data_IF_635080504833
#
_entry.id   IF_635080504833
#
_cell.length_a   1.000
_cell.length_b   1.000
_cell.length_c   1.000
_cell.angle_alpha   90.00
_cell.angle_beta   90.00
_cell.angle_gamma   90.00
#
_symmetry.space_group_name_H-M   'P 1'
#
loop_
_entity.id
_entity.type
_entity.pdbx_description
1 polymer ?
#
# COMPACT_ATOMS: atom_id res chain seq x y z
N UNK A 1 15.48 13.11 1.35
CA UNK A 1 14.56 12.87 0.03
C UNK A 1 13.40 13.70 0.08
N UNK A 2 13.14 14.04 -0.81
CA UNK A 2 11.51 15.34 -1.08
C UNK A 2 10.39 14.63 -0.73
N UNK A 3 9.48 15.49 -0.57
CA UNK A 3 8.31 15.19 -0.24
C UNK A 3 7.43 14.71 -1.44
N UNK A 4 7.95 15.19 -2.82
CA UNK A 4 7.27 14.73 -3.96
C UNK A 4 7.63 13.57 -4.00
N UNK A 5 9.23 13.11 -4.01
CA UNK A 5 9.93 11.78 -3.80
C UNK A 5 8.62 10.69 -2.65
N UNK A 6 8.73 11.18 -1.70
CA UNK A 6 7.92 9.74 -0.77
C UNK A 6 6.76 9.22 -1.55
N UNK A 7 6.17 10.83 -1.60
CA UNK A 7 4.71 10.38 -2.17
C UNK A 7 4.23 9.72 -3.41
N UNK A 8 5.46 9.72 -4.27
CA UNK A 8 5.54 9.19 -5.62
C UNK A 8 5.84 7.22 -5.32
N UNK A 9 6.99 7.06 -4.66
CA UNK A 9 7.17 6.08 -3.96
C UNK A 9 6.08 5.14 -3.35
N UNK A 10 5.33 6.06 -2.14
CA UNK A 10 4.21 5.53 -1.39
C UNK A 10 3.14 4.90 -2.85
N UNK A 11 2.89 5.75 -3.78
CA UNK A 11 2.18 5.67 -4.59
C UNK A 11 2.35 4.19 -5.61
N UNK A 12 3.54 4.50 -5.86
CA UNK A 12 3.98 2.86 -6.30
C UNK A 12 3.63 1.81 -5.76
N UNK A 13 4.26 1.54 -4.64
CA UNK A 13 4.26 0.61 -3.68
C UNK A 13 2.35 0.04 -3.52
N UNK A 14 1.86 1.44 -3.32
CA UNK A 14 0.13 1.09 -3.22
C UNK A 14 -0.21 0.38 -4.39
N UNK A 15 -0.01 0.94 -5.70
CA UNK A 15 -0.80 0.52 -7.08
C UNK A 15 -0.16 -1.01 -7.15
N UNK A 16 1.19 -1.11 -6.97
CA UNK A 16 1.65 -2.67 -7.04
C UNK A 16 1.16 -3.64 -6.54
N UNK A 17 0.99 -3.08 -4.93
CA UNK A 17 0.46 -4.07 -3.54
C UNK A 17 -1.19 -4.48 -4.29
N UNK A 18 -2.11 -3.60 -4.69
CA UNK A 18 -3.60 -3.18 -5.27
C UNK A 18 -3.25 -4.32 -6.24
N UNK A 19 -2.34 -4.27 -7.02
CA UNK A 19 -2.58 -5.31 -8.57
C UNK A 19 -2.10 -6.61 -7.70
N UNK A 20 -1.34 -7.16 -7.21
CA UNK A 20 -0.74 -8.44 -6.43
C UNK A 20 -2.39 -8.95 -5.57
N UNK A 21 -2.55 -8.38 -4.96
CA UNK A 21 -3.23 -8.28 -4.36
C UNK A 21 -4.69 -8.73 -4.75
N UNK A 22 -5.48 -8.16 -5.64
CA UNK A 22 -6.21 -8.28 -6.61
C UNK A 22 -6.24 -9.78 -7.42
N UNK A 23 -5.03 -9.75 -8.00
CA UNK A 23 -4.74 -11.08 -8.71
C UNK A 23 -4.46 -12.56 -7.71
N UNK A 24 -4.33 -12.30 -6.42
CA UNK A 24 -3.98 -13.16 -5.64
C UNK A 24 -5.62 -13.92 -5.33
N UNK A 25 -6.74 -12.91 -4.80
CA UNK A 25 -8.03 -12.96 -4.26
C UNK A 25 -8.85 -13.34 -5.31
N UNK A 26 -8.57 -12.99 -6.41
CA UNK A 26 -9.48 -12.50 -7.78
C UNK A 26 -10.67 -11.69 -7.83
N UNK A 27 -10.46 -10.76 -7.04
CA UNK A 27 -11.14 -9.66 -6.44
C UNK A 27 -10.63 -8.59 -7.68
N UNK A 28 -11.72 -7.26 -8.22
CA UNK A 28 -11.63 -6.70 -9.10
C UNK A 28 -10.33 -5.42 -8.26
N UNK A 29 -9.53 -5.42 -9.07
CA UNK A 29 -8.70 -3.71 -8.59
C UNK A 29 -9.63 -2.61 -7.87
N UNK A 30 -10.87 -2.33 -8.04
CA UNK A 30 -11.19 -1.58 -7.47
C UNK A 30 -11.70 -1.77 -6.22
N UNK A 31 -12.38 -3.51 -5.82
CA UNK A 31 -13.00 -3.72 -4.44
C UNK A 31 -11.55 -3.62 -3.77
N UNK A 32 -10.30 -3.79 -3.82
CA UNK A 32 -9.18 -4.30 -3.14
C UNK A 32 -8.19 -2.90 -3.06
N UNK A 33 -8.43 -2.11 -3.64
CA UNK A 33 -8.32 -0.44 -3.78
C UNK A 33 -8.83 0.34 -2.53
N UNK A 34 -10.47 -0.03 -2.72
CA UNK A 34 -11.41 0.27 -2.15
C UNK A 34 -11.00 0.37 -0.10
N UNK A 35 -10.71 -0.90 -0.27
CA UNK A 35 -10.21 -1.71 1.17
C UNK A 35 -9.51 -1.26 1.51
N UNK A 36 -7.98 -0.84 0.85
CA UNK A 36 -6.77 -0.75 1.01
C UNK A 36 -7.25 0.65 1.50
N UNK A 37 -7.49 1.73 0.74
CA UNK A 37 -7.67 3.20 1.14
C UNK A 37 -8.48 3.26 2.52
N UNK A 38 -9.28 2.42 3.12
CA UNK A 38 -9.92 2.50 4.12
C UNK A 38 -9.33 2.04 5.05
N UNK A 39 -8.26 1.39 5.28
CA UNK A 39 -7.45 0.76 6.09
C UNK A 39 -6.53 1.50 6.49
N UNK A 40 -6.44 1.20 8.26
CA UNK A 40 -4.93 1.41 9.07
C UNK A 40 -3.40 1.63 8.06
N UNK A 41 -3.39 0.49 7.14
CA UNK A 41 -2.42 0.22 6.24
C UNK A 41 -1.94 1.49 5.44
N UNK A 42 -3.16 1.93 5.20
CA UNK A 42 -3.04 3.53 4.38
C UNK A 42 -2.25 4.50 4.63
N UNK A 43 -2.90 4.97 6.04
CA UNK A 43 -2.71 6.07 6.43
C UNK A 43 -1.09 5.80 7.40
N UNK A 44 -0.42 4.59 7.44
CA UNK A 44 0.62 4.14 8.40
C UNK A 44 1.71 4.83 6.55
N UNK A 45 1.15 4.20 5.49
CA UNK A 45 1.49 4.29 4.27
C UNK A 45 2.03 5.73 4.16
N UNK A 46 1.33 6.73 4.10
CA UNK A 46 1.11 8.07 4.18
C UNK A 46 1.96 8.59 5.16
N UNK A 47 2.00 7.96 6.57
CA UNK A 47 2.99 8.35 7.24
C UNK A 47 4.45 8.18 7.12
N UNK A 48 5.21 9.51 6.83
CA UNK A 48 6.61 8.63 5.95
C UNK A 48 7.31 8.83 7.14
N UNK A 49 7.22 8.92 8.38
CA UNK A 49 7.78 8.42 9.76
C UNK A 49 8.06 7.08 9.88
N UNK A 50 7.13 6.36 9.46
CA UNK A 50 7.26 4.91 9.68
C UNK A 50 8.32 4.27 8.65
N UNK A 51 8.24 4.68 7.40
CA UNK A 51 9.49 4.04 6.37
C UNK A 51 8.61 3.23 5.52
N UNK A 52 7.80 2.99 5.69
CA UNK A 52 6.55 2.00 4.84
C UNK A 52 6.59 2.10 3.81
N UNK A 53 6.74 3.87 2.58
CA UNK A 53 6.30 4.03 1.69
C UNK A 53 7.77 3.35 1.05
N UNK A 54 8.74 3.10 1.79
CA UNK A 54 10.37 2.68 0.93
C UNK A 54 10.47 1.14 0.95
N UNK A 55 9.72 -0.03 1.67
CA UNK A 55 9.67 -0.92 2.12
C UNK A 55 9.75 -1.50 0.91
N UNK A 56 8.77 -1.36 -0.37
CA UNK A 56 7.92 -1.75 -1.15
C UNK A 56 6.37 -2.21 -1.01
N UNK A 57 6.42 -2.77 -2.31
CA UNK A 57 4.56 -3.54 -2.13
C UNK A 57 4.76 -4.74 -1.77
N UNK A 58 5.89 -5.73 -1.29
CA UNK A 58 5.41 -7.36 -1.34
C UNK A 58 5.66 -6.79 0.74
N UNK A 59 6.36 -6.37 1.34
CA UNK A 59 6.29 -5.43 2.46
C UNK A 59 4.95 -5.23 3.25
N UNK A 60 4.67 -4.22 2.02
CA UNK A 60 3.14 -3.34 2.37
C UNK A 60 1.88 -4.43 2.59
N UNK A 61 2.06 -5.16 1.72
CA UNK A 61 1.02 -6.32 2.03
C UNK A 61 1.34 -7.29 3.05
N UNK A 62 2.15 -7.49 3.64
CA UNK A 62 2.46 -8.18 4.97
C UNK A 62 1.80 -7.53 5.71
N UNK A 63 2.10 -6.08 5.56
CA UNK A 63 1.90 -5.28 6.92
C UNK A 63 0.00 -5.24 6.71
N UNK A 64 -0.44 -5.01 5.39
CA UNK A 64 -1.75 -5.02 6.03
C UNK A 64 -2.32 -6.34 6.31
N UNK A 65 -1.91 -7.38 6.01
CA UNK A 65 -2.70 -8.32 6.22
C UNK A 65 -2.58 -8.51 8.11
N UNK A 66 -1.66 -8.24 8.49
CA UNK A 66 -0.97 -8.23 9.83
C UNK A 66 -2.23 -7.48 10.57
N UNK A 67 -2.46 -6.61 10.28
CA UNK A 67 -3.25 -5.37 10.70
C UNK A 67 -4.88 -4.98 10.57
N UNK A 68 -5.43 -5.86 9.51
CA UNK A 68 -6.66 -5.92 8.78
C UNK A 68 -7.53 -6.98 10.01
#
# INVERSE_FOLDING_TARGET
MSYDTMNTCAAITLAAAIEDMAEESGRSIEEVRREILDSKAYECLLDFETGLWAEGPDYFREYYKKIR
#
